data_IF_453711075338
#
_entry.id   IF_453711075338
#
_cell.length_a   1.000
_cell.length_b   1.000
_cell.length_c   1.000
_cell.angle_alpha   90.00
_cell.angle_beta   90.00
_cell.angle_gamma   90.00
#
_symmetry.space_group_name_H-M   'P 1'
#
loop_
_entity.id
_entity.type
_entity.pdbx_description
1 polymer ?
#
# COMPACT_ATOMS: atom_id res chain seq x y z
N UNK A 1 37.77 -13.10 60.26
CA UNK A 1 38.31 -12.32 59.44
C UNK A 1 38.68 -12.63 57.93
N UNK A 2 38.26 -12.80 56.84
CA UNK A 2 38.61 -12.58 55.20
C UNK A 2 37.46 -12.86 54.45
N UNK A 3 36.86 -11.86 53.56
CA UNK A 3 35.58 -12.16 52.36
C UNK A 3 35.72 -12.74 51.40
N UNK A 4 35.19 -13.68 50.80
CA UNK A 4 35.46 -13.93 49.68
C UNK A 4 34.49 -13.52 48.68
N UNK A 5 35.25 -12.52 48.09
CA UNK A 5 34.79 -11.50 46.98
C UNK A 5 34.23 -12.55 45.82
N UNK A 6 32.92 -12.79 45.25
CA UNK A 6 32.87 -13.53 44.13
C UNK A 6 32.68 -12.54 42.97
N UNK A 7 33.34 -12.59 41.94
CA UNK A 7 33.76 -12.11 40.40
C UNK A 7 32.30 -12.39 39.45
N UNK A 8 31.41 -11.53 39.77
CA UNK A 8 30.53 -11.64 38.86
C UNK A 8 31.18 -11.28 37.36
N UNK A 9 31.26 -11.86 36.30
CA UNK A 9 31.55 -11.14 35.15
C UNK A 9 30.04 -11.08 34.47
N UNK A 10 30.66 -9.99 33.97
CA UNK A 10 29.38 -9.21 33.00
C UNK A 10 29.71 -9.55 31.71
N UNK A 11 28.83 -10.72 30.97
CA UNK A 11 28.52 -11.17 29.90
C UNK A 11 28.56 -9.45 29.00
N UNK A 12 29.46 -9.38 27.88
CA UNK A 12 28.93 -8.35 27.23
C UNK A 12 27.79 -8.29 26.43
N UNK A 13 26.89 -7.42 26.00
CA UNK A 13 25.47 -7.61 25.17
C UNK A 13 26.18 -7.94 23.88
N UNK A 14 25.75 -9.29 23.46
CA UNK A 14 25.62 -9.51 22.18
C UNK A 14 24.43 -9.02 21.40
N UNK A 15 24.69 -8.75 20.16
CA UNK A 15 23.82 -7.74 19.39
C UNK A 15 22.34 -8.09 19.45
N UNK A 16 21.77 -7.66 19.01
CA UNK A 16 20.07 -8.61 18.96
C UNK A 16 19.99 -8.75 17.66
N UNK A 17 19.67 -10.33 17.66
CA UNK A 17 19.51 -11.07 16.27
C UNK A 17 18.09 -9.99 15.36
N UNK A 18 18.35 -10.81 14.02
CA UNK A 18 17.59 -10.17 13.10
C UNK A 18 16.17 -9.95 12.91
N UNK A 19 15.68 -11.05 13.57
CA UNK A 19 14.42 -11.50 13.94
C UNK A 19 13.65 -10.72 14.81
N UNK A 20 14.49 -10.46 16.31
CA UNK A 20 14.39 -9.81 17.22
C UNK A 20 13.53 -7.97 17.12
N UNK A 21 15.14 -7.43 15.86
CA UNK A 21 14.21 -6.37 15.30
C UNK A 21 13.26 -5.99 14.35
N UNK A 22 12.87 -7.25 13.80
CA UNK A 22 11.50 -7.13 12.66
C UNK A 22 10.52 -7.00 13.69
N UNK A 23 10.26 -7.77 14.96
CA UNK A 23 9.51 -8.56 15.96
C UNK A 23 9.00 -6.77 16.47
N UNK A 24 10.07 -6.41 17.13
CA UNK A 24 10.02 -4.92 17.46
C UNK A 24 9.24 -3.92 17.15
N UNK A 25 9.84 -4.16 15.57
CA UNK A 25 9.61 -2.70 14.39
C UNK A 25 7.68 -2.60 14.05
N UNK A 26 7.64 -3.93 14.29
CA UNK A 26 6.00 -4.47 14.28
C UNK A 26 4.83 -3.97 15.01
N UNK A 27 5.10 -3.58 16.18
CA UNK A 27 5.16 -3.85 17.47
C UNK A 27 4.56 -2.57 17.89
N UNK A 28 6.24 -1.77 17.10
CA UNK A 28 6.31 -0.51 17.42
C UNK A 28 5.45 0.71 16.66
N UNK A 29 5.18 -0.08 15.15
CA UNK A 29 3.96 0.44 14.28
C UNK A 29 2.56 0.07 14.63
N UNK A 30 2.03 -1.05 15.58
CA UNK A 30 1.07 -1.24 16.17
C UNK A 30 0.62 -0.36 17.09
N UNK A 31 1.31 0.12 17.95
CA UNK A 31 1.60 0.81 19.03
C UNK A 31 1.19 2.27 18.82
N UNK A 32 2.45 2.68 18.02
CA UNK A 32 2.49 4.06 17.01
C UNK A 32 0.92 4.34 16.93
N UNK A 33 0.15 3.31 15.94
CA UNK A 33 -1.26 3.55 15.36
C UNK A 33 -2.10 3.40 16.27
N UNK A 34 -1.93 2.67 17.19
CA UNK A 34 -2.78 3.11 18.48
C UNK A 34 -2.75 4.35 19.14
N UNK A 35 -1.53 4.62 19.87
CA UNK A 35 -1.63 5.80 20.46
C UNK A 35 -1.70 7.30 19.57
N UNK A 36 -1.73 7.20 18.26
CA UNK A 36 -2.04 8.32 17.38
C UNK A 36 -3.72 8.77 17.24
N UNK A 37 -4.34 7.65 17.52
CA UNK A 37 -5.84 7.23 17.61
C UNK A 37 -6.29 8.63 19.00
N UNK A 38 -5.52 8.21 20.07
CA UNK A 38 -5.90 8.77 21.03
C UNK A 38 -5.71 10.80 21.50
N UNK A 39 -4.71 11.18 20.59
CA UNK A 39 -3.93 12.27 20.29
C UNK A 39 -5.06 13.32 19.36
N UNK A 40 -5.15 14.62 19.13
CA UNK A 40 -5.40 15.25 18.29
C UNK A 40 -4.30 15.48 17.10
N UNK A 41 -4.23 16.10 16.14
CA UNK A 41 -3.39 16.44 15.08
C UNK A 41 -2.15 17.19 16.15
N UNK A 42 -0.53 16.41 16.19
CA UNK A 42 0.51 17.12 16.51
C UNK A 42 0.85 18.64 16.03
N UNK A 43 -0.04 18.63 15.03
CA UNK A 43 -0.26 20.39 14.78
C UNK A 43 -0.61 21.27 15.74
N UNK A 44 -1.72 20.67 16.24
CA UNK A 44 -2.84 20.97 17.49
C UNK A 44 -1.71 21.75 18.44
N UNK A 45 -1.16 20.73 18.97
CA UNK A 45 -0.11 20.54 20.10
C UNK A 45 0.88 21.63 19.95
N UNK A 46 1.48 21.47 18.84
CA UNK A 46 2.50 22.77 18.38
C UNK A 46 1.94 23.95 18.32
N UNK A 47 0.77 24.07 17.72
CA UNK A 47 0.36 25.40 17.64
C UNK A 47 -0.20 26.24 18.86
N UNK A 48 -0.62 25.26 19.84
CA UNK A 48 -0.25 25.83 21.24
C UNK A 48 0.75 25.87 22.52
N UNK A 49 1.93 25.93 21.67
CA UNK A 49 3.18 25.92 21.67
C UNK A 49 3.90 25.13 22.52
N UNK A 50 3.20 23.75 22.29
CA UNK A 50 4.11 22.58 22.68
C UNK A 50 5.37 22.95 22.12
N UNK A 51 6.82 22.24 22.78
CA UNK A 51 7.73 22.10 22.01
C UNK A 51 7.45 20.76 21.72
N UNK A 52 8.71 20.28 20.91
CA UNK A 52 9.09 18.67 19.98
C UNK A 52 9.59 17.99 21.26
N UNK A 53 10.12 18.09 21.72
CA UNK A 53 10.12 17.64 22.86
C UNK A 53 9.10 17.09 24.17
N UNK A 54 8.01 18.03 24.54
CA UNK A 54 6.82 17.81 25.06
C UNK A 54 5.99 16.67 24.36
N UNK A 55 5.45 17.10 22.87
CA UNK A 55 4.77 16.00 22.14
C UNK A 55 5.46 15.17 21.95
N UNK A 56 6.98 14.59 21.79
CA UNK A 56 7.29 13.36 21.49
C UNK A 56 7.46 12.64 23.15
N UNK A 57 7.42 13.23 24.14
CA UNK A 57 7.25 12.73 25.65
C UNK A 57 6.21 11.98 25.61
N UNK A 58 4.40 12.92 25.54
CA UNK A 58 3.25 12.45 25.20
C UNK A 58 3.17 11.23 24.69
N UNK A 59 3.69 11.02 23.55
CA UNK A 59 3.52 10.00 22.57
C UNK A 59 3.98 9.00 22.79
N UNK A 60 5.31 9.11 23.34
CA UNK A 60 6.24 8.03 24.07
C UNK A 60 5.46 7.17 25.49
N UNK A 61 4.92 8.15 26.21
CA UNK A 61 4.25 7.94 27.27
C UNK A 61 3.03 6.73 27.13
N UNK A 62 2.55 7.28 25.50
CA UNK A 62 1.05 6.63 25.12
C UNK A 62 1.41 5.35 24.71
N UNK A 63 2.07 5.23 23.82
CA UNK A 63 3.05 3.98 23.44
C UNK A 63 3.37 2.86 24.67
N UNK A 64 4.15 3.70 25.63
CA UNK A 64 5.01 2.75 26.48
C UNK A 64 3.39 2.26 27.72
N UNK A 65 1.98 2.76 27.56
CA UNK A 65 0.78 2.54 27.97
C UNK A 65 0.13 1.26 27.28
N UNK A 66 0.34 1.10 26.06
CA UNK A 66 0.16 -0.02 25.38
C UNK A 66 0.76 -1.90 26.28
N UNK A 67 -0.25 -2.45 26.35
CA UNK A 67 0.08 -3.53 27.23
C UNK A 67 1.16 -4.56 26.26
N UNK A 68 0.46 -4.81 24.74
CA UNK A 68 0.91 -5.40 23.84
C UNK A 68 2.56 -5.34 23.54
N UNK A 69 2.58 -4.00 23.63
CA UNK A 69 4.18 -3.45 22.90
C UNK A 69 5.00 -3.43 24.04
N UNK A 70 4.23 -3.10 25.66
CA UNK A 70 5.76 -3.07 26.96
C UNK A 70 6.40 -4.81 27.13
N UNK A 71 5.91 -5.64 26.49
CA UNK A 71 7.36 -7.14 26.30
C UNK A 71 7.94 -6.75 25.06
N UNK A 72 7.90 -5.75 24.07
CA UNK A 72 9.03 -5.34 23.54
C UNK A 72 10.25 -4.09 23.63
N UNK A 73 9.72 -3.72 24.66
CA UNK A 73 10.29 -2.91 25.54
C UNK A 73 11.45 -3.28 26.69
N UNK A 74 11.48 -4.54 26.75
CA UNK A 74 11.99 -5.01 28.07
C UNK A 74 14.02 -4.49 27.79
N UNK A 75 14.53 -3.96 26.88
CA UNK A 75 15.93 -3.87 27.60
C UNK A 75 15.99 -1.99 27.15
N UNK A 76 16.89 -1.31 27.96
CA UNK A 76 17.40 -0.04 27.77
C UNK A 76 17.64 0.41 26.16
N UNK A 77 18.68 -0.23 25.48
CA UNK A 77 18.49 -0.01 24.28
C UNK A 77 17.27 0.05 23.10
N UNK A 78 16.00 -0.89 23.39
CA UNK A 78 15.03 -0.64 22.48
C UNK A 78 14.18 0.68 23.23
N UNK A 79 14.24 1.14 24.51
CA UNK A 79 13.62 2.15 25.03
C UNK A 79 14.39 3.44 24.07
N UNK A 80 15.78 3.53 24.52
CA UNK A 80 16.56 4.44 23.60
C UNK A 80 16.05 4.71 22.04
N UNK A 81 15.76 3.37 21.32
CA UNK A 81 15.68 2.89 20.03
C UNK A 81 14.03 3.81 19.96
N UNK A 82 13.22 3.26 20.72
CA UNK A 82 12.01 4.02 20.47
C UNK A 82 11.58 5.37 20.43
N UNK A 83 12.29 6.23 21.77
CA UNK A 83 12.38 7.18 22.19
C UNK A 83 13.17 8.17 20.91
N UNK A 84 14.38 7.70 20.24
CA UNK A 84 15.06 8.25 19.06
C UNK A 84 14.10 8.07 17.87
N UNK A 85 13.00 7.29 17.93
CA UNK A 85 12.15 7.09 16.65
C UNK A 85 11.33 8.47 16.98
N UNK A 86 10.63 8.20 17.97
CA UNK A 86 9.66 8.92 18.27
C UNK A 86 9.72 10.70 18.24
N UNK A 87 11.06 10.63 18.48
CA UNK A 87 11.54 11.90 18.55
C UNK A 87 12.25 12.57 16.98
N UNK A 88 12.43 11.37 16.67
CA UNK A 88 12.75 11.90 15.08
C UNK A 88 11.52 12.13 13.90
N UNK A 89 9.84 11.28 14.22
CA UNK A 89 8.89 11.54 13.72
C UNK A 89 8.28 13.02 14.12
N UNK A 90 8.42 13.41 15.25
CA UNK A 90 7.63 14.17 16.09
C UNK A 90 8.42 15.67 15.01
N UNK A 91 9.75 15.59 15.23
CA UNK A 91 10.70 16.85 14.89
C UNK A 91 10.12 16.90 13.31
N UNK A 92 10.71 15.54 12.65
CA UNK A 92 9.53 16.12 11.01
C UNK A 92 8.42 16.30 10.96
N UNK A 93 7.07 16.24 11.59
CA UNK A 93 5.61 16.74 11.66
C UNK A 93 5.97 18.38 11.89
N UNK A 94 6.99 18.34 13.02
CA UNK A 94 7.30 20.05 13.36
C UNK A 94 7.86 20.77 12.51
N UNK A 95 8.95 20.19 11.57
CA UNK A 95 9.29 20.70 10.64
C UNK A 95 8.26 20.95 9.66
N UNK A 96 7.52 19.94 8.70
CA UNK A 96 6.36 20.28 8.24
C UNK A 96 5.32 21.61 8.88
N UNK A 97 5.09 21.36 9.71
CA UNK A 97 4.30 22.24 10.29
C UNK A 97 4.89 23.95 10.45
N UNK A 98 6.07 24.22 10.64
CA UNK A 98 6.87 25.24 10.51
C UNK A 98 7.16 25.49 8.71
N UNK A 99 6.95 24.88 8.06
CA UNK A 99 7.17 25.18 7.02
C UNK A 99 5.91 25.37 5.76
N UNK A 100 4.54 24.98 6.63
CA UNK A 100 3.79 25.42 6.11
C UNK A 100 3.31 27.09 6.62
N UNK A 101 2.65 28.06 6.03
CA UNK A 101 2.61 29.17 6.49
C UNK A 101 1.73 29.30 7.32
N UNK A 102 1.80 30.04 8.55
CA UNK A 102 0.73 29.50 9.96
C UNK A 102 -0.35 30.03 9.69
N UNK A 103 -0.30 31.07 8.71
CA UNK A 103 -1.85 32.10 8.36
C UNK A 103 -2.23 31.21 7.23
N UNK A 104 -1.83 30.18 6.17
CA UNK A 104 -2.19 29.52 5.19
C UNK A 104 -2.74 27.83 5.20
N UNK A 105 -2.26 27.78 6.83
CA UNK A 105 -3.08 26.96 7.53
C UNK A 105 -3.40 27.56 8.61
N UNK A 106 -4.58 28.34 8.15
CA UNK A 106 -5.64 28.16 9.07
C UNK A 106 -6.62 27.44 9.20
N UNK A 107 -6.81 26.41 10.21
CA UNK A 107 -7.44 25.67 10.60
C UNK A 107 -8.41 26.02 10.78
N UNK A 108 -9.29 27.38 11.09
CA UNK A 108 -9.95 28.00 11.59
C UNK A 108 -10.65 28.87 10.57
N UNK A 109 -10.67 28.19 9.14
CA UNK A 109 -11.25 28.44 8.04
C UNK A 109 -12.14 27.79 8.33
N UNK A 110 -13.59 28.30 9.11
CA UNK A 110 -14.73 27.61 9.57
C UNK A 110 -14.93 26.75 9.96
N UNK A 111 -15.49 26.22 11.18
CA UNK A 111 -15.82 24.73 11.47
C UNK A 111 -16.33 23.41 10.57
N UNK A 112 -16.01 23.61 8.90
CA UNK A 112 -15.80 22.80 8.22
C UNK A 112 -15.11 22.08 7.43
N UNK A 113 -13.83 22.33 8.10
CA UNK A 113 -12.67 21.60 7.24
C UNK A 113 -11.73 20.61 7.54
N UNK A 114 -11.80 20.87 8.53
CA UNK A 114 -10.58 18.98 8.97
C UNK A 114 -11.83 17.87 8.60
N UNK A 115 -11.19 17.40 6.95
CA UNK A 115 -11.66 16.22 6.87
C UNK A 115 -12.19 14.71 7.90
N UNK A 116 -12.86 14.55 8.41
CA UNK A 116 -13.26 13.31 9.52
C UNK A 116 -12.12 12.43 8.50
N UNK A 117 -11.77 11.47 9.75
CA UNK A 117 -10.81 10.13 8.94
C UNK A 117 -11.82 9.84 7.95
N UNK A 118 -10.96 8.83 7.13
CA UNK A 118 -11.97 8.42 6.23
C UNK A 118 -11.80 7.05 6.46
N UNK A 119 -13.29 6.62 6.97
CA UNK A 119 -13.54 5.35 7.60
C UNK A 119 -13.36 4.30 6.80
N UNK A 120 -13.18 4.87 5.24
CA UNK A 120 -12.85 3.97 4.17
C UNK A 120 -11.77 4.19 3.71
N UNK A 121 -10.58 4.13 4.72
CA UNK A 121 -9.06 4.50 4.40
C UNK A 121 -8.44 3.20 3.36
N UNK A 122 -7.73 3.18 2.01
CA UNK A 122 -7.31 2.43 2.10
C UNK A 122 -5.31 2.27 1.91
N UNK A 123 -5.08 0.94 2.16
CA UNK A 123 -3.59 0.63 2.54
C UNK A 123 -2.60 0.91 0.96
N UNK A 124 -1.51 1.48 1.50
CA UNK A 124 -0.75 1.51 0.06
C UNK A 124 -0.82 -0.15 -0.46
N UNK A 125 0.07 -0.09 -1.70
CA UNK A 125 0.14 -1.10 -2.21
C UNK A 125 1.13 -1.84 -2.02
N UNK A 126 1.28 -3.27 -2.00
CA UNK A 126 3.03 -3.75 -1.73
C UNK A 126 3.32 -3.54 -2.53
N UNK A 127 4.67 -4.63 -2.34
CA UNK A 127 5.83 -4.47 -3.66
C UNK A 127 5.76 -5.83 -4.00
N UNK A 128 5.42 -5.99 -5.56
CA UNK A 128 5.72 -7.58 -5.87
C UNK A 128 6.66 -8.16 -5.64
N UNK A 129 8.31 -7.68 -6.06
CA UNK A 129 9.55 -8.68 -5.89
C UNK A 129 9.50 -9.06 -4.35
N UNK A 130 8.74 -7.79 -3.32
CA UNK A 130 9.17 -8.85 -2.25
C UNK A 130 8.63 -10.16 -1.84
N UNK A 131 7.07 -9.84 -2.83
CA UNK A 131 6.01 -10.75 -2.49
C UNK A 131 6.80 -12.13 -3.42
N UNK A 132 7.36 -12.19 -4.35
CA UNK A 132 7.93 -13.28 -5.19
C UNK A 132 9.20 -13.68 -4.36
N UNK A 133 9.98 -12.99 -3.56
CA UNK A 133 10.62 -13.93 -2.87
C UNK A 133 10.44 -13.93 -1.89
N UNK A 134 9.05 -13.80 -1.26
CA UNK A 134 8.72 -14.27 -0.36
C UNK A 134 7.77 -15.86 -0.52
N UNK A 135 7.80 -16.10 -1.53
CA UNK A 135 6.94 -17.08 -2.27
C UNK A 135 8.02 -17.97 -2.39
N UNK A 136 9.21 -18.11 -2.89
CA UNK A 136 10.79 -18.73 -3.15
C UNK A 136 10.76 -18.98 -2.19
N UNK A 137 10.94 -18.28 -1.08
CA UNK A 137 11.83 -18.69 0.69
C UNK A 137 10.90 -19.64 0.82
N UNK A 138 9.02 -19.36 1.10
CA UNK A 138 8.95 -20.30 1.82
C UNK A 138 8.46 -21.95 1.19
N UNK A 139 8.63 -21.65 -0.03
CA UNK A 139 8.90 -23.24 -0.94
C UNK A 139 10.65 -23.67 -0.29
N UNK A 140 11.60 -22.93 -0.11
CA UNK A 140 12.81 -23.25 0.13
C UNK A 140 13.39 -23.94 1.66
N UNK A 141 12.16 -22.83 2.70
CA UNK A 141 12.40 -23.23 3.61
C UNK A 141 11.44 -24.48 4.24
N UNK A 142 10.51 -24.88 3.23
CA UNK A 142 9.76 -25.73 3.80
C UNK A 142 10.03 -27.15 4.14
N UNK A 143 8.79 -27.58 5.34
CA UNK A 143 10.35 -29.40 5.51
C UNK A 143 9.86 -30.71 4.46
N UNK A 144 10.68 -31.44 4.15
CA UNK A 144 10.76 -32.31 3.22
C UNK A 144 9.78 -33.09 3.37
N UNK A 145 8.74 -32.98 3.77
CA UNK A 145 7.19 -33.69 3.97
C UNK A 145 6.54 -32.81 2.87
N UNK A 146 6.57 -31.43 2.81
CA UNK A 146 5.72 -30.44 2.40
C UNK A 146 6.21 -29.86 1.08
N UNK A 147 7.95 -29.96 1.08
CA UNK A 147 8.70 -29.58 -0.18
C UNK A 147 8.15 -29.92 -1.72
N UNK A 148 7.57 -30.97 -2.10
CA UNK A 148 6.92 -31.23 -2.93
C UNK A 148 5.65 -30.34 -3.51
N UNK A 149 4.75 -30.17 -2.28
CA UNK A 149 3.41 -29.32 -2.55
C UNK A 149 4.18 -28.10 -2.71
N UNK A 150 4.42 -27.42 -2.11
CA UNK A 150 4.83 -26.28 -1.79
C UNK A 150 5.47 -25.86 -3.14
N UNK A 151 6.18 -26.48 -3.87
CA UNK A 151 7.35 -26.26 -5.50
C UNK A 151 6.04 -26.21 -6.34
N UNK A 152 4.99 -27.33 -6.07
CA UNK A 152 3.70 -27.42 -7.04
C UNK A 152 2.51 -25.81 -6.78
N UNK A 153 2.38 -25.65 -5.37
CA UNK A 153 1.52 -24.54 -5.16
C UNK A 153 2.19 -22.81 -5.79
N UNK A 154 3.90 -22.90 -5.75
CA UNK A 154 4.95 -22.14 -6.72
C UNK A 154 4.44 -22.06 -7.80
N UNK A 155 4.76 -23.24 -8.52
CA UNK A 155 4.70 -23.17 -10.20
C UNK A 155 2.82 -22.89 -10.06
N UNK A 156 2.29 -23.73 -9.75
CA UNK A 156 0.78 -22.86 -10.11
C UNK A 156 0.54 -21.76 -9.85
N UNK A 157 1.00 -21.12 -9.23
CA UNK A 157 1.09 -19.42 -8.79
C UNK A 157 1.60 -19.08 -9.53
N UNK A 158 3.20 -19.16 -10.07
CA UNK A 158 3.86 -18.31 -11.09
C UNK A 158 3.65 -18.39 -12.63
N UNK A 159 3.30 -19.96 -12.79
CA UNK A 159 3.43 -20.18 -13.90
C UNK A 159 2.26 -20.30 -14.67
N UNK A 160 0.59 -20.82 -14.21
CA UNK A 160 -0.29 -21.36 -14.04
C UNK A 160 -1.18 -20.32 -14.24
N UNK A 161 -1.79 -20.24 -12.81
CA UNK A 161 -2.75 -19.64 -12.40
C UNK A 161 -2.94 -17.88 -13.33
N UNK A 162 -3.71 -17.91 -14.21
CA UNK A 162 -3.93 -16.40 -14.78
C UNK A 162 -3.87 -15.38 -13.71
N UNK A 163 -3.85 -14.26 -13.63
CA UNK A 163 -3.64 -12.45 -12.77
C UNK A 163 -5.14 -12.38 -13.02
N UNK A 164 -6.05 -12.01 -12.07
CA UNK A 164 -7.49 -11.72 -11.88
C UNK A 164 -7.25 -10.46 -13.05
N UNK A 165 -6.19 -9.44 -13.21
CA UNK A 165 -5.78 -8.24 -14.03
C UNK A 165 -4.61 -7.87 -12.99
N UNK A 166 -4.23 -7.03 -14.69
CA UNK A 166 -2.91 -6.42 -14.67
C UNK A 166 -3.19 -4.85 -15.15
N UNK A 167 -2.54 -3.22 -14.55
CA UNK A 167 -2.57 -2.43 -14.89
C UNK A 167 -1.57 -1.76 -14.90
N UNK A 168 -1.23 -0.40 -15.83
CA UNK A 168 -0.10 -0.05 -15.76
C UNK A 168 -0.15 0.81 -14.31
N UNK A 169 0.91 0.67 -13.66
CA UNK A 169 1.06 1.80 -12.00
C UNK A 169 1.20 3.22 -12.59
N UNK A 170 0.16 4.22 -12.79
CA UNK A 170 0.94 5.75 -12.91
C UNK A 170 1.28 6.55 -12.05
N UNK A 171 2.35 7.25 -12.40
CA UNK A 171 2.66 8.29 -11.42
C UNK A 171 2.02 9.64 -11.24
N UNK A 172 1.15 9.16 -10.52
CA UNK A 172 -0.35 9.94 -10.09
C UNK A 172 -0.36 10.31 -8.49
N UNK A 173 -1.60 10.53 -7.79
CA UNK A 173 -1.59 10.45 -6.48
C UNK A 173 -2.94 9.63 -6.01
N UNK A 174 -2.61 8.81 -5.03
CA UNK A 174 -4.17 8.16 -4.94
C UNK A 174 -5.32 9.34 -4.41
N UNK A 175 -6.66 9.02 -5.23
CA UNK A 175 -7.65 9.52 -4.71
C UNK A 175 -8.88 9.34 -5.01
N UNK A 176 -9.80 9.28 -4.59
CA UNK A 176 -11.32 8.35 -3.94
C UNK A 176 -12.63 9.59 -4.22
N UNK A 177 -13.90 9.16 -4.44
CA UNK A 177 -14.49 9.48 -4.57
C UNK A 177 -15.80 8.56 -3.75
N UNK A 178 -16.61 8.73 -2.86
CA UNK A 178 -17.54 8.60 -1.98
C UNK A 178 -18.91 8.28 -2.52
N UNK A 179 -19.87 7.72 -2.20
CA UNK A 179 -21.16 7.64 -3.10
C UNK A 179 -21.87 8.50 -2.39
N UNK A 180 -21.56 9.57 -1.89
CA UNK A 180 -22.11 10.74 -1.00
C UNK A 180 -22.10 11.79 -1.86
N UNK A 181 -20.82 11.33 -2.80
CA UNK A 181 -20.12 12.58 -3.78
C UNK A 181 -18.67 13.11 -2.71
N UNK A 182 -18.79 13.22 -1.57
CA UNK A 182 -17.30 13.69 -0.96
C UNK A 182 -16.54 13.21 -1.83
N UNK A 183 -15.26 14.10 -2.00
CA UNK A 183 -13.95 13.86 -2.48
C UNK A 183 -13.42 12.95 -1.25
N UNK A 184 -12.16 12.39 -1.65
CA UNK A 184 -11.06 11.92 -0.56
C UNK A 184 -9.85 11.67 -0.98
N UNK A 185 -8.70 12.08 -0.06
CA UNK A 185 -7.41 11.43 -0.55
C UNK A 185 -7.10 10.49 0.27
N UNK A 186 -5.99 9.73 0.39
CA UNK A 186 -5.84 8.03 0.87
C UNK A 186 -5.90 8.32 2.57
N UNK A 187 -6.29 9.42 3.36
CA UNK A 187 -6.11 9.41 4.39
C UNK A 187 -7.15 10.51 5.09
N UNK A 188 -7.77 10.92 4.33
CA UNK A 188 -8.80 12.36 4.45
C UNK A 188 -9.40 12.64 3.50
N UNK A 189 -10.61 13.34 3.99
CA UNK A 189 -11.80 13.79 3.61
C UNK A 189 -11.46 15.25 2.96
N UNK A 190 -11.74 15.18 1.45
CA UNK A 190 -11.52 16.59 0.75
C UNK A 190 -12.83 17.41 0.70
N UNK A 191 -13.53 16.96 0.82
CA UNK A 191 -15.02 17.40 0.67
C UNK A 191 -15.86 17.28 -0.43
N UNK A 192 -16.96 17.67 -0.82
CA UNK A 192 -17.74 17.56 -2.25
C UNK A 192 -17.24 19.01 -3.40
N UNK A 193 -17.02 19.85 -2.24
CA UNK A 193 -16.52 21.11 -3.41
C UNK A 193 -15.19 21.45 -3.71
N UNK A 194 -14.44 19.98 -3.76
CA UNK A 194 -13.08 20.17 -3.77
C UNK A 194 -12.01 20.55 -5.38
N UNK A 195 -12.51 21.23 -5.86
CA UNK A 195 -12.05 22.00 -7.50
C UNK A 195 -10.54 21.77 -8.19
N UNK A 196 -9.85 21.63 -6.73
CA UNK A 196 -8.53 20.78 -7.04
C UNK A 196 -7.92 20.33 -5.89
N UNK A 197 -6.75 18.96 -6.49
CA UNK A 197 -6.40 18.35 -5.40
C UNK A 197 -4.86 18.27 -5.71
N UNK A 198 -3.72 19.02 -5.20
CA UNK A 198 -2.88 18.67 -5.77
C UNK A 198 -2.27 19.44 -6.72
N UNK A 199 -3.11 20.61 -6.68
CA UNK A 199 -2.93 21.61 -7.84
C UNK A 199 -3.20 21.01 -9.33
N UNK A 200 -4.03 19.87 -8.79
CA UNK A 200 -4.94 18.96 -10.15
C UNK A 200 -6.49 19.08 -10.20
N UNK A 201 -6.59 19.61 -11.21
CA UNK A 201 -8.26 19.36 -11.27
C UNK A 201 -8.55 18.43 -10.75
N UNK A 202 -10.34 18.39 -10.11
CA UNK A 202 -10.29 17.09 -9.68
C UNK A 202 -12.20 17.05 -10.83
N UNK A 203 -12.36 17.26 -11.73
CA UNK A 203 -13.69 17.77 -12.57
C UNK A 203 -14.13 16.05 -13.29
N UNK A 204 -12.69 15.39 -13.23
CA UNK A 204 -12.67 14.03 -14.07
C UNK A 204 -13.95 13.41 -12.69
N UNK A 205 -14.08 13.05 -11.91
CA UNK A 205 -14.89 12.67 -10.85
C UNK A 205 -15.76 13.15 -10.89
N UNK A 206 -16.53 14.28 -11.31
CA UNK A 206 -17.79 14.72 -11.46
C UNK A 206 -18.56 13.74 -12.28
N UNK A 207 -18.54 13.07 -13.05
CA UNK A 207 -18.92 12.34 -14.07
C UNK A 207 -19.30 10.43 -13.25
N UNK A 208 -18.58 10.58 -11.94
CA UNK A 208 -18.77 9.31 -11.52
C UNK A 208 -19.75 9.20 -10.85
N UNK A 209 -20.89 8.65 -10.94
CA UNK A 209 -22.23 8.28 -9.92
C UNK A 209 -21.47 6.73 -9.08
N UNK A 210 -21.08 6.81 -8.09
CA UNK A 210 -20.49 6.05 -6.97
C UNK A 210 -22.33 5.00 -6.74
N UNK A 211 -23.27 6.06 -6.53
CA UNK A 211 -24.28 5.33 -5.96
C UNK A 211 -24.88 4.37 -7.17
N UNK A 212 -24.76 3.99 -7.96
CA UNK A 212 -24.24 2.82 -8.51
C UNK A 212 -23.98 1.94 -8.43
N UNK A 213 -22.28 2.01 -7.75
CA UNK A 213 -21.39 0.89 -7.68
C UNK A 213 -22.60 0.05 -6.24
N UNK A 214 -22.74 1.60 -5.54
CA UNK A 214 -23.46 0.84 -3.81
C UNK A 214 -24.44 0.33 -4.32
N UNK A 215 -25.15 0.41 -4.78
CA UNK A 215 -26.30 -0.17 -5.41
C UNK A 215 -26.20 -1.83 -6.08
N UNK A 216 -25.48 -1.89 -6.68
CA UNK A 216 -25.25 -2.85 -7.11
C UNK A 216 -24.84 -4.03 -6.14
N UNK A 217 -23.74 -3.58 -5.40
CA UNK A 217 -23.02 -3.91 -4.37
C UNK A 217 -23.97 -4.48 -3.30
N UNK A 218 -25.16 -3.78 -2.73
CA UNK A 218 -25.99 -3.88 -1.75
C UNK A 218 -26.90 -4.90 -2.37
N UNK A 219 -27.25 -5.16 -3.69
CA UNK A 219 -27.93 -6.47 -4.47
C UNK A 219 -27.03 -7.85 -4.11
N UNK A 220 -25.98 -7.70 -4.72
CA UNK A 220 -25.05 -9.13 -4.71
C UNK A 220 -24.89 -9.01 -3.22
N UNK A 221 -24.46 -8.53 -2.19
CA UNK A 221 -24.20 -8.73 -1.16
C UNK A 221 -25.44 -9.37 -0.35
N UNK A 222 -26.91 -8.67 -0.84
CA UNK A 222 -27.81 -9.07 0.06
C UNK A 222 -27.89 -8.54 1.42
N UNK A 223 -27.50 -7.40 1.52
CA UNK A 223 -27.78 -6.14 2.69
C UNK A 223 -27.67 -4.93 1.69
N UNK A 224 -28.38 -4.03 3.01
CA UNK A 224 -28.66 -2.84 2.40
C UNK A 224 -27.00 -1.36 2.81
N UNK A 225 -26.65 -1.46 2.22
CA UNK A 225 -25.12 -0.54 2.21
C UNK A 225 -25.57 1.06 2.33
N UNK A 226 -24.79 1.15 3.90
CA UNK A 226 -25.09 2.33 4.52
C UNK A 226 -24.93 3.83 3.58
N UNK A 227 -25.06 4.88 3.55
CA UNK A 227 -25.04 6.18 2.59
C UNK A 227 -23.31 6.33 3.16
N UNK A 228 -22.46 6.41 2.29
CA UNK A 228 -21.03 6.79 2.69
C UNK A 228 -20.04 6.00 2.98
N UNK A 229 -20.70 4.43 2.64
CA UNK A 229 -19.90 3.49 3.09
C UNK A 229 -19.50 2.63 1.88
N UNK A 230 -19.26 3.43 0.92
CA UNK A 230 -18.55 3.13 -0.46
C UNK A 230 -18.06 3.95 -1.11
N UNK A 231 -16.33 4.04 -1.26
CA UNK A 231 -15.77 4.41 -1.95
C UNK A 231 -14.91 4.24 -3.12
N UNK A 232 -15.17 4.53 -4.23
CA UNK A 232 -14.39 3.85 -5.46
C UNK A 232 -12.95 5.11 -5.56
N UNK A 233 -11.20 4.01 -5.62
CA UNK A 233 -10.25 5.09 -5.59
C UNK A 233 -9.27 4.52 -7.21
N UNK A 234 -8.83 5.54 -7.34
CA UNK A 234 -7.89 5.52 -8.55
C UNK A 234 -6.89 6.35 -8.55
N UNK A 235 -5.98 6.79 -9.80
CA UNK A 235 -5.11 7.60 -9.62
C UNK A 235 -5.61 8.70 -10.54
N UNK A 236 -5.03 9.95 -9.58
CA UNK A 236 -5.37 11.18 -10.18
C UNK A 236 -3.81 11.68 -10.69
N UNK A 237 -4.14 12.08 -11.90
CA UNK A 237 -3.17 12.18 -13.02
C UNK A 237 -2.27 13.32 -12.41
N UNK A 238 -1.53 13.99 -11.77
CA UNK A 238 -1.43 14.88 -11.19
C UNK A 238 0.28 15.27 -11.59
N UNK A 239 0.87 14.65 -12.38
CA UNK A 239 2.42 14.90 -12.95
C UNK A 239 2.15 14.56 -14.63
N UNK A 240 1.52 15.68 -15.10
CA UNK A 240 1.11 15.45 -16.60
C UNK A 240 2.79 15.17 -17.71
N UNK A 241 3.60 16.01 -17.09
CA UNK A 241 5.04 16.04 -17.63
C UNK A 241 5.82 14.74 -17.64
N UNK A 242 5.37 13.33 -16.93
CA UNK A 242 6.07 12.70 -16.34
C UNK A 242 5.69 10.98 -17.82
N UNK A 243 6.38 10.22 -17.72
CA UNK A 243 6.34 9.05 -18.80
C UNK A 243 5.12 9.68 -20.07
N UNK A 244 5.17 10.66 -20.55
CA UNK A 244 4.46 10.99 -21.72
C UNK A 244 2.82 11.12 -21.43
N UNK A 245 2.47 11.45 -20.32
CA UNK A 245 1.48 11.44 -19.84
C UNK A 245 0.26 12.77 -20.62
N UNK A 246 1.17 13.81 -20.66
CA UNK A 246 0.11 14.69 -21.33
C UNK A 246 0.00 14.26 -23.11
N UNK A 247 1.10 13.55 -23.98
CA UNK A 247 1.06 12.95 -25.30
C UNK A 247 0.05 12.24 -25.08
N UNK A 248 -0.07 11.67 -23.78
CA UNK A 248 -1.26 9.96 -23.82
C UNK A 248 -2.75 10.86 -23.27
N UNK A 249 -2.80 12.01 -23.22
CA UNK A 249 -4.09 12.46 -23.04
C UNK A 249 -4.56 12.18 -21.53
N UNK A 250 -3.59 11.80 -20.79
CA UNK A 250 -4.08 11.30 -19.00
C UNK A 250 -3.38 12.50 -18.32
N UNK A 251 -3.34 14.07 -18.08
CA UNK A 251 -3.42 14.74 -18.08
C UNK A 251 -4.82 14.91 -16.87
N UNK A 252 -4.86 15.40 -15.65
CA UNK A 252 -5.77 15.21 -15.37
C UNK A 252 -6.95 14.69 -14.96
N UNK A 253 -6.76 13.62 -15.47
CA UNK A 253 -7.60 12.36 -15.77
C UNK A 253 -8.04 11.68 -14.31
N UNK A 254 -8.85 10.71 -13.58
CA UNK A 254 -8.93 10.46 -12.52
C UNK A 254 -9.21 9.02 -13.15
N UNK A 255 -7.74 7.69 -12.97
CA UNK A 255 -8.23 6.34 -13.26
C UNK A 255 -8.69 5.47 -12.50
N UNK A 256 -9.75 5.09 -12.21
CA UNK A 256 -10.20 4.03 -11.05
C UNK A 256 -9.60 2.91 -11.31
N UNK A 257 -9.24 2.14 -10.13
CA UNK A 257 -8.72 0.13 -10.00
C UNK A 257 -9.07 -0.16 -8.83
N UNK A 258 -9.95 0.77 -7.89
CA UNK A 258 -10.41 -0.11 -6.72
C UNK A 258 -11.96 0.34 -6.21
N UNK A 259 -12.16 0.07 -5.53
CA UNK A 259 -13.19 0.40 -4.80
C UNK A 259 -13.37 0.03 -2.74
N UNK A 260 -13.60 0.44 -1.75
CA UNK A 260 -13.87 0.18 -0.04
C UNK A 260 -15.41 0.04 -0.10
N UNK A 261 -15.14 -0.63 0.83
CA UNK A 261 -16.89 -1.00 0.98
C UNK A 261 -16.87 -1.56 2.94
N UNK A 262 -17.61 -0.48 3.65
CA UNK A 262 -17.71 -0.68 5.09
C UNK A 262 -18.99 -1.69 4.87
N UNK A 263 -18.67 -2.71 5.72
CA UNK A 263 -20.03 -3.34 5.44
C UNK A 263 -20.87 -3.16 7.17
N UNK A 264 -21.79 -3.43 6.84
CA UNK A 264 -23.01 -2.98 8.21
C UNK A 264 -22.02 -3.67 9.64
N UNK A 265 -22.56 -3.13 10.86
CA UNK A 265 -22.15 -4.24 12.01
C UNK A 265 -22.81 -5.78 12.22
N UNK A 266 -21.88 -6.90 11.71
CA UNK A 266 -22.63 -7.58 12.52
C UNK A 266 -21.58 -8.19 13.42
N UNK A 267 -22.32 -9.60 14.60
CA UNK A 267 -21.90 -10.29 15.35
C UNK A 267 -21.65 -11.72 14.80
N UNK A 268 -22.13 -12.23 13.81
CA UNK A 268 -22.15 -13.36 12.60
C UNK A 268 -20.55 -13.47 11.63
N UNK A 269 -19.77 -13.82 12.24
CA UNK A 269 -18.53 -14.28 11.52
C UNK A 269 -18.98 -15.05 10.08
N UNK A 270 -19.79 -15.87 10.16
CA UNK A 270 -20.31 -16.86 8.94
C UNK A 270 -21.10 -15.70 7.58
N UNK A 271 -21.45 -14.14 8.28
CA UNK A 271 -22.07 -13.61 7.57
C UNK A 271 -20.42 -12.83 6.74
N UNK A 272 -19.61 -13.02 7.49
CA UNK A 272 -18.61 -12.25 6.09
C UNK A 272 -18.16 -13.52 5.25
N UNK A 273 -18.08 -14.68 5.43
CA UNK A 273 -17.49 -15.70 4.89
C UNK A 273 -18.67 -15.69 3.63
N UNK A 274 -20.13 -15.66 4.38
CA UNK A 274 -21.25 -15.48 3.03
C UNK A 274 -20.90 -14.71 1.82
N UNK A 275 -20.92 -13.26 2.58
CA UNK A 275 -20.19 -11.61 1.73
C UNK A 275 -19.30 -11.74 0.88
N UNK A 276 -18.17 -12.97 1.65
CA UNK A 276 -16.62 -12.99 0.65
C UNK A 276 -17.18 -14.23 -0.41
N UNK A 277 -17.83 -15.14 -0.38
CA UNK A 277 -18.56 -15.93 -1.53
C UNK A 277 -19.24 -15.75 -2.23
N UNK A 278 -19.77 -15.03 -2.02
CA UNK A 278 -20.99 -14.37 -3.38
C UNK A 278 -20.32 -13.57 -3.99
N UNK A 279 -19.03 -12.15 -3.57
CA UNK A 279 -18.66 -11.93 -4.34
C UNK A 279 -17.69 -12.57 -5.49
N UNK A 280 -16.89 -13.43 -4.92
CA UNK A 280 -16.05 -14.37 -5.46
C UNK A 280 -17.16 -15.30 -6.36
N UNK A 281 -18.57 -15.67 -6.79
CA UNK A 281 -19.24 -16.10 -7.46
C UNK A 281 -19.76 -15.11 -8.59
N UNK A 282 -19.94 -14.07 -8.32
CA UNK A 282 -20.23 -12.63 -8.90
C UNK A 282 -18.92 -12.62 -10.09
N UNK A 283 -17.66 -12.95 -9.28
CA UNK A 283 -15.97 -12.68 -10.24
C UNK A 283 -15.19 -11.22 -9.69
N UNK A 284 -15.84 -10.91 -8.87
CA UNK A 284 -15.08 -10.35 -8.03
C UNK A 284 -13.47 -10.17 -7.72
N UNK A 285 -12.77 -9.55 -7.81
CA UNK A 285 -10.86 -9.77 -7.38
C UNK A 285 -11.28 -9.02 -5.79
N UNK A 286 -11.82 -9.47 -4.47
CA UNK A 286 -11.70 -8.63 -3.29
C UNK A 286 -10.50 -9.33 -1.95
N UNK A 287 -10.55 -8.28 -1.15
CA UNK A 287 -10.32 -9.03 -0.05
C UNK A 287 -11.13 -8.48 1.40
N UNK A 288 -11.05 -9.28 1.91
CA UNK A 288 -12.18 -8.78 3.50
C UNK A 288 -11.09 -8.94 4.54
N UNK A 289 -11.55 -7.55 5.64
CA UNK A 289 -10.74 -7.28 6.70
C UNK A 289 -11.33 -7.43 7.51
N UNK A 290 -10.94 -7.92 9.33
CA UNK A 290 -11.43 -8.05 10.58
C UNK A 290 -12.64 -6.54 10.79
N UNK A 291 -12.17 -5.73 10.16
CA UNK A 291 -12.85 -4.38 10.37
C UNK A 291 -14.99 -4.06 9.61
N UNK A 292 -14.69 -5.18 9.49
CA UNK A 292 -16.45 -5.47 8.13
C UNK A 292 -15.28 -4.26 7.17
N UNK A 293 -14.52 -4.43 6.59
CA UNK A 293 -14.44 -3.75 5.81
C UNK A 293 -13.91 -4.90 4.16
N UNK A 294 -14.58 -4.60 2.68
CA UNK A 294 -14.13 -5.16 1.64
C UNK A 294 -13.20 -3.73 1.22
N UNK A 295 -12.42 -4.64 0.30
CA UNK A 295 -11.35 -3.86 -0.47
C UNK A 295 -11.64 -4.72 -1.93
N UNK A 296 -12.39 -4.51 -3.13
CA UNK A 296 -12.59 -4.77 -4.19
C UNK A 296 -11.41 -4.26 -5.39
N UNK A 297 -11.14 -5.16 -5.97
CA UNK A 297 -9.19 -4.54 -6.97
C UNK A 297 -10.08 -4.70 -8.07
N UNK A 298 -9.49 -4.29 -8.71
CA UNK A 298 -9.73 -4.38 -10.68
C UNK A 298 -9.60 -5.55 -10.81
N UNK A 299 -10.74 -6.19 -12.00
CA UNK A 299 -10.69 -7.16 -12.97
C UNK A 299 -11.89 -6.76 -13.30
N UNK A 300 -12.75 -7.47 -14.45
CA UNK A 300 -13.53 -7.35 -15.26
C UNK A 300 -14.81 -7.01 -14.59
N UNK A 301 -15.28 -7.72 -13.85
CA UNK A 301 -16.41 -7.30 -13.30
C UNK A 301 -16.28 -5.88 -12.25
N UNK A 302 -15.82 -5.54 -11.67
CA UNK A 302 -15.08 -4.46 -11.08
C UNK A 302 -14.88 -3.17 -12.13
N UNK A 303 -14.21 -3.47 -13.25
CA UNK A 303 -14.29 -2.55 -14.43
C UNK A 303 -15.91 -2.29 -15.12
N UNK A 304 -16.41 -3.60 -15.35
CA UNK A 304 -17.52 -2.95 -15.93
C UNK A 304 -18.32 -2.39 -14.79
N UNK A 305 -18.65 -2.85 -14.09
CA UNK A 305 -19.33 -2.00 -13.14
C UNK A 305 -18.72 -0.59 -12.95
N UNK A 306 -17.67 -0.07 -12.74
CA UNK A 306 -17.19 1.14 -12.89
C UNK A 306 -17.59 2.20 -14.18
N UNK A 307 -17.77 1.17 -14.95
CA UNK A 307 -17.72 1.73 -16.74
C UNK A 307 -19.18 2.17 -16.54
N UNK A 308 -20.21 1.23 -16.05
CA UNK A 308 -21.42 1.66 -16.01
C UNK A 308 -21.81 2.71 -15.38
N UNK A 309 -21.00 2.98 -14.12
CA UNK A 309 -20.54 3.91 -13.21
C UNK A 309 -20.49 5.41 -13.51
N UNK A 310 -19.92 5.28 -15.00
CA UNK A 310 -19.74 6.40 -15.49
C UNK A 310 -17.78 6.74 -15.32
N UNK A 311 -17.28 6.02 -14.71
CA UNK A 311 -16.02 6.37 -14.26
C UNK A 311 -14.84 5.55 -15.54
N UNK A 312 -13.72 6.09 -15.43
CA UNK A 312 -12.75 6.03 -16.30
C UNK A 312 -11.81 4.95 -15.49
N UNK A 313 -12.23 3.48 -15.81
CA UNK A 313 -11.47 2.52 -15.41
C UNK A 313 -9.99 2.33 -16.15
N UNK A 314 -9.06 1.98 -15.01
CA UNK A 314 -7.40 1.53 -16.39
C UNK A 314 -8.14 0.41 -16.73
N UNK A 315 -7.03 0.18 -18.05
CA UNK A 315 -7.27 -0.77 -18.99
C UNK A 315 -6.41 -1.76 -18.46
N UNK A 316 -7.11 -3.05 -19.02
CA UNK A 316 -6.35 -4.81 -18.20
C UNK A 316 -5.66 -5.07 -19.31
N UNK A 317 -4.40 -4.97 -18.68
CA UNK A 317 -3.41 -6.03 -19.38
C UNK A 317 -3.00 -7.08 -19.63
N UNK A 318 -4.43 -7.73 -20.37
CA UNK A 318 -4.07 -9.34 -20.78
C UNK A 318 -4.81 -10.68 -19.93
N UNK A 319 -5.57 -11.62 -19.96
CA UNK A 319 -5.30 -12.34 -19.34
C UNK A 319 -3.48 -13.45 -19.42
N UNK A 320 -3.15 -13.00 -18.12
CA UNK A 320 -1.63 -13.37 -18.45
C UNK A 320 -0.80 -14.34 -17.14
N UNK A 321 0.02 -15.14 -17.11
CA UNK A 321 0.38 -15.77 -15.97
C UNK A 321 1.53 -14.57 -15.13
N UNK A 322 1.73 -14.54 -13.85
CA UNK A 322 3.09 -14.20 -13.21
C UNK A 322 4.07 -14.10 -13.96
N UNK A 323 4.80 -14.73 -14.93
CA UNK A 323 5.83 -15.06 -15.31
C UNK A 323 5.90 -14.45 -16.90
N UNK A 324 5.09 -14.63 -17.61
CA UNK A 324 4.66 -13.94 -19.06
C UNK A 324 4.38 -12.15 -18.92
N UNK A 325 3.75 -11.73 -17.71
CA UNK A 325 3.74 -10.33 -17.30
C UNK A 325 4.78 -10.12 -17.06
N UNK A 326 5.47 -10.29 -16.62
CA UNK A 326 7.12 -9.80 -16.07
C UNK A 326 8.31 -9.98 -17.15
N UNK A 327 8.00 -10.95 -17.90
CA UNK A 327 8.47 -11.30 -19.76
C UNK A 327 8.46 -10.29 -20.39
N UNK A 328 6.47 -9.83 -20.61
CA UNK A 328 6.33 -9.31 -21.63
C UNK A 328 6.62 -7.74 -21.11
N UNK A 329 6.71 -6.84 -20.27
CA UNK A 329 6.54 -5.83 -19.60
C UNK A 329 7.82 -5.46 -19.27
N UNK A 330 9.05 -6.34 -19.14
CA UNK A 330 9.81 -5.62 -18.61
C UNK A 330 10.93 -4.78 -19.41
N UNK A 331 10.41 -4.66 -20.67
CA UNK A 331 11.32 -3.69 -21.35
C UNK A 331 10.68 -2.47 -21.40
N UNK A 332 9.82 -2.26 -21.21
CA UNK A 332 8.73 -1.26 -21.31
C UNK A 332 8.65 -0.47 -20.05
N UNK A 333 9.50 -1.38 -18.77
CA UNK A 333 10.10 -0.76 -17.20
C UNK A 333 11.44 0.33 -17.52
N UNK A 334 11.93 -0.88 -18.14
CA UNK A 334 13.44 -0.44 -18.52
C UNK A 334 13.51 0.72 -18.88
N UNK A 335 12.41 1.03 -20.09
CA UNK A 335 12.90 2.17 -20.99
C UNK A 335 12.16 3.32 -20.13
N UNK A 336 11.27 3.11 -18.51
CA UNK A 336 10.50 4.50 -18.70
C UNK A 336 9.30 4.73 -19.39
N UNK A 337 8.74 3.82 -20.19
CA UNK A 337 7.26 3.71 -20.40
C UNK A 337 6.35 4.36 -19.46
N UNK A 338 6.82 3.64 -18.35
CA UNK A 338 5.79 3.56 -17.73
C UNK A 338 6.02 3.21 -16.24
N UNK A 339 5.85 3.63 -14.98
CA UNK A 339 6.25 3.74 -13.49
C UNK A 339 6.31 2.48 -13.01
N UNK A 340 5.13 1.75 -13.26
CA UNK A 340 5.59 0.06 -13.29
C UNK A 340 3.70 -0.61 -13.61
N UNK A 341 3.69 -1.55 -12.66
CA UNK A 341 2.47 -2.73 -13.53
C UNK A 341 1.88 -2.69 -11.55
N UNK A 342 0.26 -2.69 -11.79
CA UNK A 342 -0.19 -3.05 -10.85
C UNK A 342 -0.83 -4.75 -11.08
N UNK A 343 -0.75 -5.39 -10.33
CA UNK A 343 -1.15 -7.31 -10.64
C UNK A 343 -1.98 -7.24 -9.60
N UNK A 344 -3.28 -8.04 -10.13
CA UNK A 344 -4.16 -8.66 -8.95
C UNK A 344 -4.44 -10.04 -9.39
N UNK A 345 -4.23 -11.13 -8.15
CA UNK A 345 -4.02 -12.43 -8.12
C UNK A 345 -5.14 -12.93 -7.25
N UNK A 346 -5.17 -14.35 -7.29
CA UNK A 346 -6.21 -14.95 -6.20
C UNK A 346 -5.00 -15.42 -5.47
N UNK A 347 -6.14 -15.54 -3.90
CA UNK A 347 -5.66 -16.51 -2.77
C UNK A 347 -6.10 -17.48 -2.84
N UNK A 348 -5.77 -18.48 -1.95
CA UNK A 348 -6.41 -19.70 -1.42
C UNK A 348 -7.74 -19.79 -1.30
N UNK A 349 -8.76 -18.47 -0.65
CA UNK A 349 -9.55 -18.51 -0.18
C UNK A 349 -10.77 -18.15 -1.30
N UNK A 350 -10.22 -18.02 -2.03
CA UNK A 350 -11.40 -16.95 -3.43
C UNK A 350 -11.52 -15.31 -3.03
N UNK A 351 -10.50 -15.24 -1.92
CA UNK A 351 -9.65 -13.67 -2.09
C UNK A 351 -8.82 -13.37 -3.20
N UNK A 352 -8.43 -11.88 -3.09
CA UNK A 352 -7.27 -11.81 -4.04
C UNK A 352 -6.56 -11.15 -3.33
N UNK A 353 -5.09 -10.63 -4.09
CA UNK A 353 -4.57 -9.92 -3.53
C UNK A 353 -4.02 -8.94 -4.41
N UNK A 354 -3.38 -7.38 -4.09
CA UNK A 354 -2.90 -6.61 -4.91
C UNK A 354 -1.20 -6.61 -4.64
N UNK A 355 -0.51 -5.94 -5.98
CA UNK A 355 0.97 -5.63 -5.51
C UNK A 355 1.36 -5.00 -6.80
N UNK A 356 2.23 -3.97 -6.53
CA UNK A 356 2.75 -3.53 -7.72
C UNK A 356 4.49 -3.81 -7.86
N UNK A 357 4.52 -3.65 -9.03
CA UNK A 357 5.81 -3.88 -9.57
C UNK A 357 6.64 -2.37 -10.16
N UNK A 358 7.50 -1.81 -9.91
CA UNK A 358 7.89 -0.73 -10.59
C UNK A 358 9.09 -0.72 -11.49
N UNK A 359 9.58 0.28 -12.49
CA UNK A 359 10.86 0.27 -12.93
C UNK A 359 11.96 1.12 -11.41
N UNK A 360 13.37 1.13 -12.27
CA UNK A 360 14.16 1.25 -11.27
C UNK A 360 14.24 3.17 -11.01
N UNK A 361 13.73 3.65 -11.22
CA UNK A 361 13.74 5.29 -10.80
C UNK A 361 12.44 5.64 -9.90
N UNK A 362 12.09 4.47 -8.96
CA UNK A 362 11.17 4.45 -7.88
C UNK A 362 12.46 5.02 -7.05
N UNK A 363 12.02 5.80 -6.05
CA UNK A 363 12.86 6.67 -5.25
C UNK A 363 13.27 5.75 -3.99
N UNK A 364 14.32 6.50 -2.68
CA UNK A 364 14.51 5.51 -1.90
C UNK A 364 15.21 4.60 -1.79
N UNK A 365 16.04 4.18 -2.98
CA UNK A 365 16.69 3.01 -3.12
C UNK A 365 16.05 1.50 -2.83
N UNK A 366 14.45 1.48 -3.11
CA UNK A 366 13.29 0.72 -3.18
C UNK A 366 13.49 -0.42 -4.04
N UNK A 367 14.01 0.51 -5.21
CA UNK A 367 14.55 -0.86 -6.23
C UNK A 367 15.73 -1.88 -6.27
N UNK A 368 17.15 -0.85 -5.39
CA UNK A 368 17.86 -1.50 -4.96
C UNK A 368 18.14 -3.05 -4.09
N UNK A 369 16.86 -2.43 -2.99
CA UNK A 369 16.29 -3.22 -2.03
C UNK A 369 16.25 -4.56 -3.10
N UNK A 370 15.19 -4.59 -3.01
CA UNK A 370 14.71 -5.93 -4.20
C UNK A 370 15.42 -6.51 -5.00
N UNK A 371 16.30 -5.89 -5.78
CA UNK A 371 17.07 -6.52 -6.80
C UNK A 371 18.32 -7.33 -5.50
N UNK A 372 18.68 -6.76 -4.57
CA UNK A 372 19.60 -7.28 -3.46
C UNK A 372 18.34 -8.78 -3.01
N UNK A 373 17.68 -8.22 -2.38
CA UNK A 373 16.79 -9.26 -1.86
C UNK A 373 16.78 -10.39 -2.91
N UNK A 374 15.74 -10.57 -4.22
CA UNK A 374 15.97 -11.22 -5.45
C UNK A 374 17.44 -11.94 -5.36
N UNK A 375 18.67 -11.50 -5.56
CA UNK A 375 19.77 -12.08 -5.63
C UNK A 375 20.21 -12.86 -4.69
N UNK A 376 20.17 -12.52 -3.24
CA UNK A 376 19.64 -13.76 -2.29
C UNK A 376 19.38 -15.11 -2.29
N UNK A 377 18.61 -15.06 -3.09
CA UNK A 377 18.14 -16.58 -3.71
C UNK A 377 18.73 -17.31 -4.57
N UNK A 378 19.68 -16.69 -5.13
CA UNK A 378 20.58 -17.41 -6.37
C UNK A 378 19.82 -18.15 -7.09
N UNK A 379 18.72 -17.65 -7.87
CA UNK A 379 17.51 -18.61 -8.54
C UNK A 379 17.87 -19.59 -9.75
N UNK A 380 19.08 -18.70 -10.42
CA UNK A 380 19.94 -19.25 -11.36
C UNK A 380 20.56 -21.04 -10.76
N UNK A 381 21.19 -20.95 -10.20
CA UNK A 381 21.85 -21.63 -9.28
C UNK A 381 20.59 -22.73 -8.72
N UNK A 382 19.48 -22.57 -8.04
CA UNK A 382 18.30 -23.48 -7.64
C UNK A 382 17.63 -23.98 -8.35
N UNK A 383 17.86 -23.56 -10.15
CA UNK A 383 17.29 -23.75 -11.45
C UNK A 383 18.48 -24.99 -11.56
N UNK A 384 19.38 -24.60 -11.77
CA UNK A 384 19.89 -25.71 -12.34
C UNK A 384 20.60 -26.91 -11.26
N UNK A 385 20.28 -26.55 -9.99
CA UNK A 385 20.27 -27.75 -9.30
C UNK A 385 18.82 -28.81 -9.50
N UNK A 386 18.13 -27.99 -10.02
CA UNK A 386 16.81 -28.59 -10.22
C UNK A 386 15.71 -27.97 -8.82
N UNK A 387 16.16 -27.18 -8.28
CA UNK A 387 15.34 -26.85 -7.12
C UNK A 387 14.23 -26.19 -7.53
N UNK A 388 14.60 -25.27 -8.67
CA UNK A 388 13.68 -23.62 -8.79
C UNK A 388 13.45 -24.29 -10.37
N UNK A 389 11.85 -24.34 -11.26
CA UNK A 389 11.44 -23.97 -11.89
C UNK A 389 12.44 -23.13 -13.12
N UNK A 390 13.30 -23.32 -14.00
CA UNK A 390 13.92 -22.30 -14.82
C UNK A 390 13.15 -21.29 -15.03
N UNK A 391 11.71 -21.38 -15.24
CA UNK A 391 10.73 -20.26 -15.96
C UNK A 391 10.70 -19.13 -14.54
N UNK A 392 11.12 -19.58 -13.67
CA UNK A 392 11.09 -18.80 -12.38
C UNK A 392 11.87 -17.89 -12.31
N UNK A 393 13.47 -18.96 -12.20
CA UNK A 393 14.71 -18.14 -12.08
C UNK A 393 14.65 -17.44 -13.43
N UNK A 394 14.34 -17.26 -14.61
CA UNK A 394 14.52 -16.46 -15.58
C UNK A 394 13.12 -15.16 -15.03
N UNK A 395 12.21 -15.42 -14.60
CA UNK A 395 11.26 -14.30 -14.50
C UNK A 395 11.81 -13.47 -12.72
N UNK A 396 12.60 -14.47 -11.94
CA UNK A 396 13.91 -13.70 -11.03
C UNK A 396 14.55 -12.49 -11.95
N UNK A 397 15.40 -13.48 -12.29
CA UNK A 397 16.28 -12.35 -13.59
C UNK A 397 15.96 -11.25 -13.78
N UNK A 398 14.56 -11.35 -14.50
CA UNK A 398 14.25 -10.19 -15.24
C UNK A 398 13.36 -9.52 -14.39
N UNK A 399 13.42 -9.10 -12.96
CA UNK A 399 12.87 -8.45 -11.91
C UNK A 399 14.15 -8.31 -11.57
N UNK A 400 15.08 -8.17 -11.57
CA UNK A 400 16.22 -7.49 -10.92
C UNK A 400 16.95 -7.05 -12.22
N UNK A 401 17.21 -7.19 -13.19
CA UNK A 401 17.57 -6.61 -14.27
C UNK A 401 16.27 -4.97 -14.35
N UNK A 402 15.22 -5.17 -14.16
CA UNK A 402 14.60 -3.88 -14.60
C UNK A 402 14.56 -3.16 -13.09
N UNK A 403 15.11 -3.54 -11.57
CA UNK A 403 15.11 -3.07 -10.86
C UNK A 403 16.51 -2.27 -10.80
N UNK A 404 17.77 -2.63 -11.43
CA UNK A 404 19.21 -2.12 -11.54
C UNK A 404 19.26 -1.35 -13.23
N UNK A 405 18.32 -1.10 -13.85
CA UNK A 405 18.06 -0.39 -14.99
C UNK A 405 18.23 1.21 -14.56
N UNK A 406 19.27 1.71 -15.34
CA UNK A 406 19.42 3.20 -15.07
C UNK A 406 17.96 3.80 -16.15
N UNK A 407 16.91 3.55 -15.34
CA UNK A 407 15.40 4.11 -15.81
C UNK A 407 15.59 5.55 -16.18
N UNK A 408 15.45 5.95 -17.59
CA UNK A 408 15.32 7.38 -17.70
C UNK A 408 14.25 7.85 -17.96
N UNK A 409 13.78 8.71 -16.78
CA UNK A 409 12.09 9.45 -16.74
C UNK A 409 11.67 9.94 -18.08
N UNK A 410 11.03 10.22 -19.16
CA UNK A 410 11.07 11.07 -19.84
C UNK A 410 9.75 12.26 -18.87
N UNK A 411 10.70 13.26 -18.65
CA UNK A 411 10.56 14.95 -17.84
C UNK A 411 10.30 15.96 -18.95
N UNK A 412 8.92 16.46 -19.08
CA UNK A 412 8.67 17.52 -19.91
C UNK A 412 8.73 18.70 -18.64
N UNK A 413 9.69 19.85 -18.86
CA UNK A 413 9.21 20.84 -18.08
C UNK A 413 8.81 21.39 -17.67
N UNK A 414 8.34 22.48 -16.85
CA UNK A 414 7.49 23.31 -16.11
C UNK A 414 6.70 24.52 -16.94
N UNK A 415 8.02 24.75 -17.82
CA UNK A 415 8.20 26.05 -19.09
C UNK A 415 7.44 25.38 -20.40
N UNK A 416 7.71 24.06 -20.39
CA UNK A 416 6.98 23.68 -21.87
C UNK A 416 5.87 22.57 -21.20
N UNK A 417 5.69 22.47 -20.05
CA UNK A 417 3.87 21.90 -19.92
C UNK A 417 2.97 23.68 -20.12
N UNK A 418 3.45 24.60 -19.54
CA UNK A 418 2.41 25.76 -19.65
C UNK A 418 2.32 26.21 -21.28
N UNK A 419 2.94 25.89 -22.39
CA UNK A 419 2.71 26.01 -23.83
C UNK A 419 3.04 25.06 -24.55
N UNK A 420 2.09 24.18 -23.39
CA UNK A 420 1.82 22.79 -24.24
C UNK A 420 0.23 22.87 -24.86
N UNK A 421 -0.40 22.93 -25.99
CA UNK A 421 -1.76 22.86 -26.26
C UNK A 421 -2.71 22.21 -24.96
#
# INVERSE_FOLDING_TARGET
MAEICGSGGYKADSAPEPEDLLAFQRSLDDALASALTKFDSMGAYFKQGMPVQAVAAMLQEEIMQDKDFLHCTATPSQEAQLRKFVMQMVGKSYGLWKKGNPGAVDVNSGENGRGADVGLGWASIDNYPGWVYEQIQAYLTAEPGEKAMMKRQLEATLLEEPLCSATVKYDGTCFGKLDTGALSGRRHLVGKACETYINTSTAACSKCDIGVVRSKLSSILGVELAEGSVCVWGELMCNPGYYGYLARGLAEKWVCFGAAVQLPATQDDEALVAWSKKLAQHGFAHSVSSQLKIRLFLCPTLRELLVQAGCQAADNVAETTHADLVSSNAQSLINGHNEGIVLVFRRACGQASIRKWKNSAEGQDVSKKHAKQLRSLDARNLAHEGLLHARIADMVETMIQVAEATTVVPKMGRKQLAKAP
#
